data_IF_572722195235
#
_entry.id   IF_572722195235
#
_cell.length_a   1.000
_cell.length_b   1.000
_cell.length_c   1.000
_cell.angle_alpha   90.00
_cell.angle_beta   90.00
_cell.angle_gamma   90.00
#
_symmetry.space_group_name_H-M   'P 1'
#
loop_
_entity.id
_entity.type
_entity.pdbx_description
1 polymer ?
#
# COMPACT_ATOMS: atom_id res chain seq x y z
N UNK A 1 6.85 -3.41 -14.49
CA UNK A 1 5.59 -2.25 -14.31
C UNK A 1 4.24 -3.27 -15.03
N UNK A 2 3.37 -3.69 -13.65
CA UNK A 2 2.64 -4.46 -13.63
C UNK A 2 1.27 -4.12 -14.48
N UNK A 3 -0.26 -4.64 -14.60
CA UNK A 3 -1.12 -3.82 -14.74
C UNK A 3 -2.04 -4.19 -13.68
N UNK A 4 -3.28 -3.86 -13.03
CA UNK A 4 -4.46 -3.75 -12.18
C UNK A 4 -4.03 -5.51 -12.03
N UNK A 5 -4.08 -6.34 -12.67
CA UNK A 5 -4.33 -7.90 -12.31
C UNK A 5 -2.76 -7.95 -11.79
N UNK A 6 -1.48 -7.75 -12.09
CA UNK A 6 -0.35 -8.09 -11.37
C UNK A 6 0.48 -8.92 -12.97
N UNK A 7 0.03 -8.51 -14.30
CA UNK A 7 0.78 -8.87 -15.60
C UNK A 7 1.13 -8.05 -15.91
N UNK A 8 2.66 -8.66 -16.80
CA UNK A 8 3.46 -7.62 -17.01
C UNK A 8 3.10 -6.50 -18.35
N UNK A 9 3.62 -4.77 -18.29
CA UNK A 9 3.07 -4.39 -18.82
C UNK A 9 4.32 -3.83 -19.72
N UNK A 10 3.88 -3.45 -21.47
CA UNK A 10 5.01 -2.89 -22.53
C UNK A 10 5.59 -1.95 -22.29
N UNK A 11 6.38 -1.37 -21.52
CA UNK A 11 6.32 -0.05 -20.74
C UNK A 11 6.63 1.16 -22.10
N UNK A 12 6.96 1.06 -23.05
CA UNK A 12 7.03 1.02 -24.82
C UNK A 12 5.65 1.65 -25.31
N UNK A 13 4.97 1.28 -24.75
CA UNK A 13 3.36 1.34 -25.71
C UNK A 13 2.29 2.41 -24.51
N UNK A 14 2.91 2.42 -23.21
CA UNK A 14 1.91 3.64 -22.26
C UNK A 14 2.48 4.60 -22.38
N UNK A 15 1.35 5.69 -22.13
CA UNK A 15 1.48 7.00 -22.28
C UNK A 15 2.08 7.46 -20.67
N UNK A 16 2.62 8.53 -20.20
CA UNK A 16 3.54 8.76 -19.04
C UNK A 16 2.48 8.59 -18.30
N UNK A 17 0.71 8.79 -18.40
CA UNK A 17 -0.21 8.46 -17.19
C UNK A 17 -0.21 7.38 -17.10
N UNK A 18 -0.57 6.75 -18.06
CA UNK A 18 -0.80 5.21 -18.02
C UNK A 18 0.58 4.64 -17.14
N UNK A 19 1.88 5.20 -17.54
CA UNK A 19 2.92 4.54 -16.55
C UNK A 19 2.83 5.09 -15.08
N UNK A 20 2.42 6.15 -15.01
CA UNK A 20 2.16 6.77 -13.34
C UNK A 20 1.81 5.69 -12.60
N UNK A 21 0.14 5.33 -13.16
CA UNK A 21 -1.07 5.11 -12.31
C UNK A 21 -0.39 3.60 -12.28
N UNK A 22 0.34 2.92 -13.28
CA UNK A 22 0.20 1.45 -13.17
C UNK A 22 1.63 1.27 -12.04
N UNK A 23 2.46 2.20 -11.60
CA UNK A 23 3.46 1.78 -10.75
C UNK A 23 2.84 2.52 -9.57
N UNK A 24 1.87 3.57 -9.35
CA UNK A 24 1.62 3.32 -8.49
C UNK A 24 0.46 2.99 -7.67
N UNK A 25 0.08 1.17 -8.41
CA UNK A 25 -0.89 0.48 -8.18
C UNK A 25 0.13 -0.50 -7.00
N UNK A 26 1.17 -0.53 -7.22
CA UNK A 26 2.25 -1.43 -6.54
C UNK A 26 2.99 -0.82 -6.52
N UNK A 27 3.34 0.73 -6.31
CA UNK A 27 4.56 1.25 -5.20
C UNK A 27 4.59 2.96 -5.01
N UNK A 28 4.91 3.14 -3.57
CA UNK A 28 4.53 4.27 -3.27
C UNK A 28 5.01 5.45 -4.39
N UNK A 29 4.61 6.92 -4.52
CA UNK A 29 5.49 7.84 -4.49
C UNK A 29 6.78 8.11 -3.58
N UNK A 30 8.14 8.16 -3.47
CA UNK A 30 9.08 8.82 -2.89
C UNK A 30 8.51 9.51 -1.67
N UNK A 31 8.74 9.24 -0.53
CA UNK A 31 8.33 10.14 1.14
C UNK A 31 6.74 9.96 1.48
N UNK A 32 5.96 9.45 0.05
CA UNK A 32 4.42 9.09 0.31
C UNK A 32 3.89 8.02 1.01
N UNK A 33 4.69 6.46 0.89
CA UNK A 33 4.61 5.81 1.56
C UNK A 33 4.52 5.75 3.38
N UNK A 34 3.24 5.09 3.83
CA UNK A 34 2.77 4.91 5.24
C UNK A 34 4.47 4.25 5.97
N UNK A 35 5.13 3.28 5.25
CA UNK A 35 5.86 2.83 6.08
C UNK A 35 7.18 3.91 6.57
N UNK A 36 7.09 4.74 6.24
CA UNK A 36 7.84 6.57 6.32
C UNK A 36 7.78 6.65 7.48
N UNK A 37 5.87 6.47 8.03
CA UNK A 37 5.72 6.85 9.06
C UNK A 37 6.18 6.20 10.26
N UNK A 38 6.90 5.08 10.35
CA UNK A 38 6.81 4.06 11.21
C UNK A 38 6.12 3.29 11.69
N UNK A 39 4.81 3.40 11.47
CA UNK A 39 3.46 2.75 12.33
C UNK A 39 3.10 1.35 11.31
N UNK A 40 3.54 1.18 10.24
CA UNK A 40 3.20 0.50 9.57
C UNK A 40 4.42 -0.30 9.31
N UNK A 41 4.10 -2.11 8.54
CA UNK A 41 4.95 -3.14 8.81
C UNK A 41 4.32 -4.22 7.95
N UNK A 42 5.18 -5.00 6.90
CA UNK A 42 4.29 -5.99 6.35
C UNK A 42 5.33 -7.71 7.35
N UNK A 43 3.81 -8.34 7.07
CA UNK A 43 4.06 -9.28 8.03
C UNK A 43 4.04 -10.68 7.43
N UNK A 44 4.58 -11.45 7.84
CA UNK A 44 4.31 -13.33 7.14
C UNK A 44 4.95 -13.96 8.18
N UNK A 45 4.82 -15.20 8.20
CA UNK A 45 4.90 -16.78 8.67
C UNK A 45 5.97 -16.81 8.61
N UNK A 46 7.42 -16.87 9.15
CA UNK A 46 8.72 -17.63 8.75
C UNK A 46 9.11 -19.08 9.08
N UNK A 47 8.21 -19.34 10.00
CA UNK A 47 8.24 -20.44 10.55
C UNK A 47 7.12 -21.39 9.14
N UNK A 48 6.82 -21.12 8.33
CA UNK A 48 5.85 -21.73 7.00
C UNK A 48 6.48 -21.89 6.00
N UNK A 49 7.72 -21.30 6.04
CA UNK A 49 8.61 -21.50 4.88
C UNK A 49 10.12 -22.19 4.90
N UNK A 50 10.39 -22.72 4.40
CA UNK A 50 12.21 -22.50 4.51
C UNK A 50 13.11 -21.26 4.54
N UNK A 51 14.06 -21.38 5.18
CA UNK A 51 14.90 -20.16 5.28
C UNK A 51 15.96 -19.52 4.04
N UNK A 52 15.83 -20.46 2.64
CA UNK A 52 16.06 -19.83 1.82
C UNK A 52 14.33 -19.53 0.73
N UNK A 53 13.93 -19.46 1.40
CA UNK A 53 12.80 -18.78 0.48
C UNK A 53 12.47 -17.27 0.51
N UNK A 54 12.41 -17.40 -1.00
CA UNK A 54 11.83 -15.41 -1.53
C UNK A 54 10.62 -15.27 -0.99
N UNK A 55 9.87 -14.59 0.12
CA UNK A 55 8.70 -14.17 0.34
C UNK A 55 8.69 -12.82 -0.77
N UNK A 56 7.34 -13.08 -1.35
CA UNK A 56 7.22 -12.06 -2.58
C UNK A 56 6.37 -11.45 -2.34
N UNK A 57 5.54 -11.20 -1.20
CA UNK A 57 4.51 -10.23 -0.40
C UNK A 57 3.51 -10.11 -1.49
N UNK A 58 2.98 -11.44 -2.19
CA UNK A 58 1.65 -11.36 -3.15
C UNK A 58 0.44 -11.81 -2.57
N UNK A 59 -0.60 -12.08 -2.92
CA UNK A 59 -1.90 -12.14 -2.69
C UNK A 59 -1.97 -13.50 -2.31
N UNK A 60 -1.20 -13.99 -3.39
CA UNK A 60 -1.38 -15.83 -3.87
C UNK A 60 -0.77 -15.88 -2.68
N UNK A 61 0.48 -15.62 -2.00
CA UNK A 61 1.04 -16.46 -0.36
C UNK A 61 -0.08 -16.58 -0.12
N UNK A 62 -0.97 -15.47 0.03
CA UNK A 62 -1.57 -15.36 1.54
C UNK A 62 -3.13 -15.27 1.68
N UNK A 63 -3.59 -16.03 0.77
CA UNK A 63 -4.82 -17.04 0.15
C UNK A 63 -4.79 -18.48 0.33
N UNK A 64 -6.23 -19.03 -0.04
CA UNK A 64 -6.33 -20.71 0.37
C UNK A 64 -5.23 -20.94 -0.98
N UNK A 65 -4.78 -21.85 -0.33
CA UNK A 65 -3.43 -22.51 -1.05
C UNK A 65 -1.84 -21.89 -1.06
N UNK A 66 -1.81 -20.78 -0.54
CA UNK A 66 -0.31 -20.13 -0.17
C UNK A 66 0.28 -20.44 1.07
N UNK A 67 1.16 -20.26 1.00
CA UNK A 67 2.40 -20.86 2.14
C UNK A 67 1.89 -19.72 3.64
N UNK A 68 1.28 -18.87 3.55
CA UNK A 68 1.12 -17.94 4.32
C UNK A 68 -0.57 -18.01 4.51
N UNK A 69 -1.54 -18.60 4.18
CA UNK A 69 -2.90 -18.45 4.19
C UNK A 69 -3.56 -18.48 5.89
N UNK A 70 -2.98 -19.79 6.35
CA UNK A 70 -3.39 -20.34 7.84
C UNK A 70 -2.51 -18.87 8.77
N UNK A 71 -1.55 -18.82 8.98
CA UNK A 71 -1.41 -17.36 9.27
C UNK A 71 -2.49 -16.27 9.34
N UNK A 72 -3.17 -15.81 7.96
CA UNK A 72 -3.65 -14.40 7.58
C UNK A 72 -4.79 -15.08 7.93
N UNK A 73 -5.15 -16.39 8.05
CA UNK A 73 -6.87 -16.86 8.34
C UNK A 73 -6.70 -16.51 9.90
N UNK A 74 -5.30 -16.56 10.83
CA UNK A 74 -4.98 -16.45 11.92
C UNK A 74 -5.53 -14.59 12.49
N UNK A 75 -4.96 -14.28 11.37
CA UNK A 75 -4.48 -13.04 11.87
C UNK A 75 -5.78 -12.24 11.69
N UNK A 76 -6.66 -12.40 10.27
CA UNK A 76 -7.77 -11.92 10.05
C UNK A 76 -8.85 -11.89 11.93
N UNK A 77 -8.76 -13.04 12.10
CA UNK A 77 -9.44 -12.80 13.77
C UNK A 77 -9.22 -11.83 14.43
N UNK A 78 -7.72 -12.03 14.59
CA UNK A 78 -7.32 -11.14 15.79
C UNK A 78 -7.23 -9.74 15.76
N UNK A 79 -7.75 -9.13 13.67
CA UNK A 79 -7.64 -7.74 13.71
C UNK A 79 -9.07 -7.08 13.97
N UNK A 80 -9.94 -8.32 13.84
CA UNK A 80 -11.33 -8.35 14.58
C UNK A 80 -11.73 -8.43 16.07
N UNK A 81 -10.89 -8.57 17.04
CA UNK A 81 -10.86 -8.28 18.50
C UNK A 81 -11.43 -7.17 18.98
N UNK A 82 -11.87 -6.76 19.55
CA UNK A 82 -11.68 -5.11 19.95
C UNK A 82 -10.84 -4.68 20.59
N UNK A 83 -9.60 -5.41 20.99
CA UNK A 83 -8.45 -5.15 21.46
C UNK A 83 -7.62 -4.33 20.45
N UNK A 84 -8.08 -4.93 19.42
CA UNK A 84 -7.09 -4.88 18.30
C UNK A 84 -6.29 -3.18 17.96
N UNK A 85 -5.14 -3.24 17.70
CA UNK A 85 -4.59 -1.68 17.79
C UNK A 85 -3.96 -1.83 16.30
N UNK A 86 -3.99 -2.83 15.36
CA UNK A 86 -3.25 -3.30 14.13
C UNK A 86 -4.43 -3.16 13.12
N UNK A 87 -4.80 -2.79 12.01
CA UNK A 87 -5.52 -2.80 11.13
C UNK A 87 -5.01 -2.59 9.46
N UNK A 88 -5.35 -3.10 8.94
CA UNK A 88 -5.32 -3.32 7.26
C UNK A 88 -5.62 -2.07 6.48
N UNK A 89 -4.60 -0.93 6.45
CA UNK A 89 -4.94 -0.24 5.41
C UNK A 89 -5.50 -0.49 3.91
N UNK A 90 -4.94 -1.52 3.34
CA UNK A 90 -5.09 -1.89 1.84
C UNK A 90 -5.72 -2.75 1.86
N UNK A 91 -7.31 -2.73 2.35
CA UNK A 91 -7.70 -4.49 2.95
C UNK A 91 -8.51 -5.05 1.45
N UNK A 92 -9.13 -3.84 0.92
CA UNK A 92 -9.87 -3.85 -0.14
C UNK A 92 -9.55 -3.02 -1.37
N UNK A 93 -9.97 -2.84 -2.86
CA UNK A 93 -9.79 -2.80 -3.74
C UNK A 93 -10.59 -1.52 -4.29
N UNK A 94 -9.73 0.18 -3.95
CA UNK A 94 -10.44 1.12 -4.09
C UNK A 94 -10.08 2.00 -5.49
N UNK A 95 -9.51 1.08 -6.17
CA UNK A 95 -8.77 1.71 -7.38
C UNK A 95 -7.46 2.29 -7.10
N UNK A 96 -6.90 2.73 -5.82
CA UNK A 96 -5.69 3.07 -5.50
C UNK A 96 -5.01 2.31 -5.23
N UNK A 97 -3.59 2.04 -4.20
CA UNK A 97 -3.23 0.87 -3.73
C UNK A 97 -3.70 -0.50 -4.20
N UNK A 98 -2.84 -1.56 -4.10
CA UNK A 98 -3.58 -3.25 -4.80
C UNK A 98 -3.55 -3.78 -3.46
N UNK A 99 -4.89 -4.06 -3.00
CA UNK A 99 -5.17 -5.13 -1.89
C UNK A 99 -3.64 -5.45 -1.74
N UNK A 100 -3.31 -5.50 0.15
CA UNK A 100 -1.85 -5.80 0.18
C UNK A 100 -2.68 -6.74 1.88
N UNK A 101 -2.40 -7.94 1.90
CA UNK A 101 -2.92 -8.65 3.62
C UNK A 101 -1.76 -8.86 3.96
N UNK A 102 -0.29 -8.70 3.92
CA UNK A 102 0.75 -8.55 4.71
C UNK A 102 0.50 -7.21 5.12
N UNK A 103 0.23 -6.12 4.85
CA UNK A 103 0.39 -4.69 5.25
C UNK A 103 -0.24 -4.54 6.46
N UNK A 104 0.54 -4.20 7.68
CA UNK A 104 -0.53 -3.72 8.72
C UNK A 104 -0.07 -2.30 8.95
N UNK A 105 -1.00 -2.19 9.63
CA UNK A 105 -0.51 -0.55 10.35
C UNK A 105 -1.60 -0.43 11.66
N UNK A 106 -0.51 0.35 12.63
CA UNK A 106 -1.06 0.94 14.28
C UNK A 106 -1.52 1.59 14.04
N UNK A 107 -2.89 1.43 13.83
CA UNK A 107 -4.42 2.58 13.90
C UNK A 107 -3.65 4.07 14.95
N UNK A 108 -3.50 3.57 16.64
CA UNK A 108 -3.40 4.75 17.35
C UNK A 108 -2.06 5.73 17.17
N UNK A 109 -1.18 5.52 16.37
CA UNK A 109 -0.47 6.14 15.70
C UNK A 109 -0.75 6.72 14.55
N UNK A 110 -0.87 5.81 13.73
CA UNK A 110 -1.01 6.12 12.24
C UNK A 110 -2.24 7.01 11.94
N UNK A 111 -3.58 7.23 13.16
CA UNK A 111 -4.09 8.36 12.83
C UNK A 111 -3.64 9.75 13.16
N UNK A 112 -2.39 9.97 13.51
CA UNK A 112 -1.71 10.97 14.28
C UNK A 112 -0.77 11.56 13.19
N UNK A 113 -0.56 10.71 12.21
CA UNK A 113 0.19 10.99 11.16
C UNK A 113 -0.79 11.61 10.34
N UNK A 114 -1.53 10.75 10.02
CA UNK A 114 -2.85 10.84 8.76
C UNK A 114 -3.42 12.55 9.22
N UNK A 115 -3.64 12.90 10.24
CA UNK A 115 -4.05 14.17 10.55
C UNK A 115 -3.08 15.47 10.32
N UNK A 116 -1.62 15.24 10.24
CA UNK A 116 -1.17 16.15 10.23
C UNK A 116 -0.04 16.72 8.79
N UNK A 117 -0.90 15.32 7.98
CA UNK A 117 -0.01 14.93 6.33
C UNK A 117 -1.08 16.55 5.76
N UNK A 118 0.62 17.44 5.44
CA UNK A 118 -0.27 18.16 4.69
C UNK A 118 0.06 18.34 3.40
N UNK A 119 -1.20 18.23 2.17
CA UNK A 119 -1.25 17.95 0.87
C UNK A 119 -0.06 18.87 0.10
N UNK A 120 -0.30 20.24 0.72
CA UNK A 120 0.14 21.22 0.15
C UNK A 120 1.76 20.97 -0.16
N UNK A 121 2.23 20.80 1.23
CA UNK A 121 3.92 20.67 2.20
C UNK A 121 4.77 19.56 1.23
N UNK A 122 3.65 18.55 1.03
CA UNK A 122 4.19 17.60 0.19
C UNK A 122 4.17 17.34 -1.20
N UNK A 123 3.82 18.09 -1.82
CA UNK A 123 3.73 18.28 -3.25
C UNK A 123 5.08 19.49 -3.20
N UNK A 124 4.62 20.45 -2.47
CA UNK A 124 5.96 21.29 -2.72
C UNK A 124 7.36 20.71 -2.42
N UNK A 125 7.78 19.98 -1.16
CA UNK A 125 9.17 18.91 -1.13
C UNK A 125 9.06 17.74 -2.46
N UNK A 126 7.98 17.15 -2.73
CA UNK A 126 8.16 16.50 -4.17
C UNK A 126 8.36 17.26 -5.08
N UNK A 127 8.72 18.26 -5.48
CA UNK A 127 9.02 19.40 -6.50
C UNK A 127 9.92 19.39 -6.69
N UNK A 128 10.86 19.60 -5.16
CA UNK A 128 12.15 19.61 -4.94
C UNK A 128 12.87 18.33 -5.78
N UNK A 129 12.72 17.23 -5.91
CA UNK A 129 12.63 16.11 -5.36
C UNK A 129 13.60 15.81 -7.14
N UNK A 130 14.44 14.60 -7.07
CA UNK A 130 14.78 14.29 -8.89
C UNK A 130 14.12 12.78 -8.66
N UNK A 131 12.71 13.06 -9.60
CA UNK A 131 12.03 11.65 -9.34
C UNK A 131 11.72 12.24 -11.18
N UNK A 132 11.38 10.96 -11.48
CA UNK A 132 10.63 10.28 -12.98
C UNK A 132 8.97 10.90 -12.88
N UNK A 133 8.95 11.18 -13.70
CA UNK A 133 7.27 11.45 -14.40
C UNK A 133 6.87 12.83 -13.08
N UNK A 134 7.58 13.70 -12.58
CA UNK A 134 7.32 14.36 -11.34
C UNK A 134 6.05 15.76 -11.89
N UNK A 135 6.33 15.88 -13.51
CA UNK A 135 5.45 16.98 -14.36
C UNK A 135 3.52 16.13 -14.33
N UNK A 136 3.99 14.39 -14.39
CA UNK A 136 2.67 13.85 -14.30
C UNK A 136 1.90 14.14 -12.91
N UNK A 137 2.95 14.06 -12.11
CA UNK A 137 2.71 13.84 -10.67
C UNK A 137 2.02 15.04 -10.18
N UNK A 138 2.32 16.26 -10.35
CA UNK A 138 1.74 17.55 -10.61
C UNK A 138 0.70 17.89 -10.89
N UNK A 139 0.36 17.42 -12.37
CA UNK A 139 -1.09 17.35 -12.62
C UNK A 139 -1.62 16.67 -12.00
N UNK A 140 -1.33 15.23 -11.58
CA UNK A 140 -2.84 14.58 -10.96
C UNK A 140 -2.55 14.38 -9.45
N UNK A 141 -1.98 15.46 -9.33
CA UNK A 141 -1.58 15.26 -7.50
C UNK A 141 -3.29 15.33 -6.45
N UNK A 142 -4.32 15.92 -6.99
CA UNK A 142 -5.14 15.93 -6.17
C UNK A 142 -5.88 14.25 -5.97
N UNK A 143 -5.54 13.68 -7.04
CA UNK A 143 -6.16 12.15 -7.68
C UNK A 143 -5.27 11.62 -6.84
N UNK A 144 -3.96 11.46 -7.21
CA UNK A 144 -2.74 10.71 -6.38
C UNK A 144 -2.97 11.04 -4.62
N UNK A 145 -3.05 12.35 -4.83
CA UNK A 145 -3.09 12.20 -3.21
C UNK A 145 -4.33 11.56 -2.23
N UNK A 146 -5.60 12.00 -2.82
CA UNK A 146 -6.90 11.50 -2.21
C UNK A 146 -6.60 9.68 -2.37
N UNK A 147 -6.00 9.19 -3.16
CA UNK A 147 -6.51 7.17 -3.89
C UNK A 147 -5.30 6.88 -3.28
N UNK A 148 -3.52 7.25 -3.28
CA UNK A 148 -3.14 6.80 -2.86
C UNK A 148 -1.77 7.19 -1.68
N UNK A 149 -2.00 8.51 -1.27
CA UNK A 149 -1.44 8.42 -0.25
C UNK A 149 -2.54 9.17 1.49
N UNK A 150 -3.59 9.50 0.95
CA UNK A 150 -4.57 9.89 2.33
C UNK A 150 -5.34 8.27 1.93
N UNK A 151 -5.11 7.63 3.30
CA UNK A 151 -5.97 6.10 2.98
C UNK A 151 -7.03 6.75 4.25
N UNK A 152 -8.44 7.06 3.64
CA UNK A 152 -9.10 7.02 5.31
C UNK A 152 -9.43 5.75 5.74
N UNK A 153 -9.04 6.17 7.64
CA UNK A 153 -9.18 4.67 8.29
C UNK A 153 -10.11 4.94 8.84
N UNK A 154 -11.30 5.64 8.28
CA UNK A 154 -12.74 5.64 8.70
C UNK A 154 -13.35 4.27 7.81
N UNK A 155 -13.25 2.86 7.92
CA UNK A 155 -13.83 1.64 7.81
C UNK A 155 -14.67 1.42 8.93
N UNK A 156 -15.68 2.22 8.97
CA UNK A 156 -16.78 1.85 9.89
C UNK A 156 -17.63 0.80 8.80
N UNK A 157 -17.17 0.05 8.52
CA UNK A 157 -18.16 -1.16 8.07
C UNK A 157 -18.94 -2.02 9.27
N UNK A 158 -19.88 -1.97 9.34
CA UNK A 158 -20.64 -2.77 10.42
C UNK A 158 -20.56 -4.02 10.56
#
# INVERSE_FOLDING_TARGET
VLDGQGEPLVVSRLSEDELLFAILRWSAIPGCSRHHWGTDLDVFDAAAVADDYCVQLTTAECVDGGVFANFHCWLDKKLQESSAVFFRPYSEDNGGIAPERWHLSCKPIADRYEKILDEKKLLDWLMTQDIALKNRIAVHWDEIFSRYVRISTDVTGH
#
